data_IF_746322701013
#
_entry.id   IF_746322701013
#
_cell.length_a   1.000
_cell.length_b   1.000
_cell.length_c   1.000
_cell.angle_alpha   90.00
_cell.angle_beta   90.00
_cell.angle_gamma   90.00
#
_symmetry.space_group_name_H-M   'P 1'
#
loop_
_entity.id
_entity.type
_entity.pdbx_description
1 polymer ?
#
# COMPACT_ATOMS: atom_id res chain seq x y z
N UNK A 1 -12.93 -9.70 -7.29
CA UNK A 1 -13.10 -8.32 -7.13
C UNK A 1 -11.74 -7.76 -6.78
N UNK A 2 -11.33 -6.95 -7.64
CA UNK A 2 -9.70 -6.60 -7.20
C UNK A 2 -10.54 -5.11 -6.59
N UNK A 3 -9.86 -5.02 -5.21
CA UNK A 3 -9.60 -4.14 -4.38
C UNK A 3 -8.86 -3.28 -4.13
N UNK A 4 -8.86 -2.59 -2.82
CA UNK A 4 -7.43 -1.98 -2.74
C UNK A 4 -6.56 -2.51 -1.61
N UNK A 5 -4.82 -2.79 -1.77
CA UNK A 5 -4.89 -3.13 -0.43
C UNK A 5 -3.76 -2.12 -0.33
N UNK A 6 -3.87 -2.45 0.99
CA UNK A 6 -3.07 -1.35 2.12
C UNK A 6 -1.47 -2.59 2.42
N UNK A 7 -0.43 -2.37 2.69
CA UNK A 7 0.69 -2.95 3.68
C UNK A 7 0.62 -2.08 4.73
N UNK A 8 -0.20 -2.08 5.91
CA UNK A 8 -0.07 -1.90 7.00
C UNK A 8 0.90 -2.19 7.96
N UNK A 9 1.59 -0.83 8.26
CA UNK A 9 3.04 -0.97 9.23
C UNK A 9 2.30 -0.55 10.86
N UNK A 10 2.91 -1.75 11.80
CA UNK A 10 3.00 -1.62 13.34
C UNK A 10 4.24 -0.67 13.98
N UNK A 11 3.99 0.01 14.93
CA UNK A 11 5.26 0.58 15.16
C UNK A 11 5.26 0.65 16.86
N UNK A 12 6.02 -0.08 17.41
CA UNK A 12 6.03 -0.44 18.90
C UNK A 12 4.78 -1.16 19.20
N UNK A 13 3.77 -0.52 19.96
CA UNK A 13 2.39 -1.14 20.18
C UNK A 13 0.94 0.11 19.88
N UNK A 14 1.09 0.67 18.61
CA UNK A 14 0.19 1.26 18.09
C UNK A 14 0.56 0.66 16.42
N UNK A 15 -0.45 1.53 15.47
CA UNK A 15 -0.35 1.40 13.90
C UNK A 15 0.04 2.77 13.62
N UNK A 16 0.91 2.37 12.50
CA UNK A 16 2.17 3.34 12.37
C UNK A 16 1.21 4.54 11.57
N UNK A 17 1.58 5.77 11.68
CA UNK A 17 0.80 7.23 11.11
C UNK A 17 0.30 6.78 9.54
N UNK A 18 1.20 6.08 9.07
CA UNK A 18 1.76 6.01 7.38
C UNK A 18 0.00 5.01 7.21
N UNK A 19 0.17 4.40 8.29
CA UNK A 19 -1.09 3.31 7.40
C UNK A 19 -2.58 3.98 7.14
N UNK A 20 -2.77 5.14 8.55
CA UNK A 20 -4.04 6.12 8.75
C UNK A 20 -3.85 6.81 6.67
N UNK A 21 -2.64 7.37 6.95
CA UNK A 21 -2.11 8.11 5.68
C UNK A 21 -2.73 7.16 4.25
N UNK A 22 -2.21 6.08 4.39
CA UNK A 22 -2.93 5.65 2.86
C UNK A 22 -4.07 4.56 3.21
N UNK A 23 -4.75 4.44 4.38
CA UNK A 23 -6.12 4.30 4.06
C UNK A 23 -7.07 5.52 3.26
N UNK A 24 -6.69 6.44 3.96
CA UNK A 24 -7.17 7.74 3.62
C UNK A 24 -6.68 8.07 1.62
N UNK A 25 -5.83 7.87 1.22
CA UNK A 25 -5.41 7.80 0.14
C UNK A 25 -6.52 6.86 -0.17
N UNK A 26 -6.44 5.10 0.14
CA UNK A 26 -7.42 4.07 -0.20
C UNK A 26 -8.49 4.34 -1.03
N UNK A 27 -8.80 5.33 0.14
CA UNK A 27 -11.14 5.85 0.44
C UNK A 27 -10.58 6.46 -0.93
N UNK A 28 -10.08 7.50 -0.85
CA UNK A 28 -9.89 9.10 -1.93
C UNK A 28 -10.32 7.82 -3.72
N UNK A 29 -9.27 7.03 -3.65
CA UNK A 29 -9.38 5.95 -4.91
C UNK A 29 -10.83 5.62 -5.23
N UNK A 30 -11.01 4.55 -3.74
CA UNK A 30 -11.84 3.99 -3.49
C UNK A 30 -13.21 4.66 -4.10
N UNK A 31 -13.55 5.80 -3.50
CA UNK A 31 -14.77 6.83 -3.83
C UNK A 31 -14.89 6.99 -5.57
N UNK A 32 -14.27 6.64 -6.49
CA UNK A 32 -13.60 6.73 -7.66
C UNK A 32 -14.40 5.76 -8.24
N UNK A 33 -13.45 4.44 -8.09
CA UNK A 33 -13.68 2.86 -8.24
C UNK A 33 -14.86 1.97 -8.17
N UNK A 34 -15.09 2.33 -6.61
CA UNK A 34 -16.70 1.78 -5.85
C UNK A 34 -15.33 0.43 -5.55
N UNK A 35 -14.49 0.57 -5.35
CA UNK A 35 -13.57 -0.45 -4.80
C UNK A 35 -13.64 -0.62 -3.10
N UNK A 36 -13.49 -1.73 -2.55
CA UNK A 36 -13.07 -1.89 -1.36
C UNK A 36 -11.69 -1.55 -0.47
N UNK A 37 -11.40 -0.92 0.03
CA UNK A 37 -10.18 -1.26 1.03
C UNK A 37 -10.01 -1.56 2.06
N UNK A 38 -8.36 -2.66 1.67
CA UNK A 38 -8.34 -3.98 2.81
C UNK A 38 -7.06 -3.45 3.39
N UNK A 39 -6.62 -3.30 4.42
CA UNK A 39 -5.16 -3.23 5.32
C UNK A 39 -5.04 -4.76 5.44
N UNK A 40 -3.44 -5.18 5.01
CA UNK A 40 -2.86 -6.44 5.30
C UNK A 40 -1.61 -5.56 6.76
N UNK A 41 -2.14 -6.41 7.71
CA UNK A 41 -1.23 -6.12 8.97
C UNK A 41 -0.07 -7.50 9.68
N UNK A 42 0.95 -7.22 9.11
CA UNK A 42 1.99 -8.60 9.52
C UNK A 42 2.51 -8.49 10.70
N UNK A 43 3.10 -9.57 11.05
CA UNK A 43 3.62 -9.28 12.56
C UNK A 43 4.11 -10.30 13.49
N UNK A 44 3.98 -10.45 15.18
CA UNK A 44 4.05 -11.25 15.57
C UNK A 44 2.81 -11.96 16.02
N UNK A 45 2.03 -10.33 16.37
CA UNK A 45 0.43 -10.40 17.33
C UNK A 45 0.02 -8.90 16.20
N UNK A 46 -0.46 -9.41 14.88
CA UNK A 46 -1.36 -8.08 14.06
C UNK A 46 -2.74 -8.18 14.53
N UNK A 47 -3.02 -8.64 15.22
CA UNK A 47 -4.45 -9.05 15.35
C UNK A 47 -4.88 -8.13 16.42
N UNK A 48 -4.14 -7.38 17.74
CA UNK A 48 -4.43 -7.10 18.57
C UNK A 48 -4.34 -5.39 17.66
N UNK A 49 -4.12 -4.93 16.50
CA UNK A 49 -3.90 -3.59 15.82
C UNK A 49 -5.34 -3.76 14.58
N UNK A 50 -5.97 -4.92 14.44
CA UNK A 50 -7.16 -4.85 13.28
C UNK A 50 -8.23 -3.78 13.75
N UNK A 51 -8.41 -3.42 15.18
CA UNK A 51 -10.11 -2.27 15.03
C UNK A 51 -8.99 -1.18 14.77
N UNK A 52 -7.85 -1.09 14.79
CA UNK A 52 -7.00 0.46 15.03
C UNK A 52 -7.11 0.73 13.25
N UNK A 53 -6.99 -0.90 12.52
CA UNK A 53 -7.00 -0.08 10.91
C UNK A 53 -8.57 -0.17 10.43
N UNK A 54 -9.28 -0.56 11.03
CA UNK A 54 -10.30 -0.38 10.61
C UNK A 54 -10.85 1.35 11.40
N UNK A 55 -11.01 1.77 12.26
CA UNK A 55 -11.10 3.21 12.76
C UNK A 55 -10.06 4.13 11.81
N UNK A 56 -9.21 3.32 11.25
CA UNK A 56 -8.37 4.12 10.51
C UNK A 56 -8.94 4.23 8.92
N UNK A 57 -10.42 3.30 8.42
CA UNK A 57 -11.01 3.93 7.50
C UNK A 57 -10.91 2.27 6.59
N UNK A 58 -10.00 1.13 7.12
CA UNK A 58 -9.87 0.26 6.02
C UNK A 58 -11.65 -0.57 6.42
N UNK A 59 -11.99 -0.83 4.95
CA UNK A 59 -12.77 -1.71 4.94
C UNK A 59 -13.35 -3.11 5.75
N UNK A 60 -11.79 -3.65 5.56
CA UNK A 60 -11.39 -4.81 5.59
C UNK A 60 -10.16 -5.34 6.17
N UNK A 61 -9.69 -5.70 7.41
CA UNK A 61 -8.48 -6.51 7.31
C UNK A 61 -7.43 -8.02 7.50
N UNK A 62 -6.62 -7.72 6.81
CA UNK A 62 -5.84 -9.38 7.27
C UNK A 62 -5.27 -9.20 7.72
N UNK A 63 -4.65 -9.82 8.64
CA UNK A 63 -3.32 -10.91 9.56
C UNK A 63 -2.83 -11.65 9.00
N UNK A 64 -1.65 -11.99 9.07
CA UNK A 64 -0.63 -12.36 9.14
C UNK A 64 0.34 -12.70 10.18
N UNK A 65 -0.08 -13.55 11.30
CA UNK A 65 0.94 -13.48 12.22
C UNK A 65 1.71 -15.09 12.79
N UNK A 66 2.89 -14.53 12.33
CA UNK A 66 4.15 -15.89 12.41
C UNK A 66 5.27 -14.74 13.37
N UNK A 67 5.76 -15.64 14.24
CA UNK A 67 7.06 -15.48 14.90
C UNK A 67 8.45 -14.40 13.58
N UNK A 68 8.64 -15.34 12.33
CA UNK A 68 9.46 -14.53 11.88
C UNK A 68 8.92 -13.41 11.08
N UNK A 69 8.24 -12.38 11.79
CA UNK A 69 7.48 -11.22 11.56
C UNK A 69 8.27 -10.70 12.23
N UNK A 70 8.01 -10.95 13.73
CA UNK A 70 8.05 -9.90 14.78
C UNK A 70 9.75 -8.61 14.67
N UNK A 71 10.60 -9.56 13.69
CA UNK A 71 11.95 -8.39 13.81
C UNK A 71 12.39 -7.52 12.59
N UNK A 72 10.71 -7.70 11.32
CA UNK A 72 10.61 -6.51 11.06
C UNK A 72 11.77 -7.41 9.77
N UNK A 73 12.28 -8.79 9.53
CA UNK A 73 12.74 -8.90 8.57
C UNK A 73 12.37 -8.63 6.93
N UNK A 74 12.79 -8.05 5.95
CA UNK A 74 12.46 -7.79 4.97
C UNK A 74 12.29 -9.12 3.71
N UNK A 75 13.19 -10.08 3.81
CA UNK A 75 12.55 -11.41 3.41
C UNK A 75 11.47 -11.53 3.33
N UNK A 76 11.20 -12.26 5.27
CA UNK A 76 9.89 -12.77 5.36
C UNK A 76 8.69 -11.30 5.16
N UNK A 77 8.67 -10.42 5.45
CA UNK A 77 7.63 -9.46 5.06
C UNK A 77 7.38 -9.58 3.46
N UNK A 78 8.27 -9.72 2.63
CA UNK A 78 8.12 -9.35 1.13
C UNK A 78 7.55 -10.65 0.82
N UNK A 79 7.82 -12.26 1.54
CA UNK A 79 7.56 -13.89 1.18
C UNK A 79 5.37 -13.34 1.53
N UNK A 80 5.44 -13.03 2.95
CA UNK A 80 4.14 -12.74 3.65
C UNK A 80 3.16 -11.93 2.66
N UNK A 81 3.98 -10.49 2.23
CA UNK A 81 3.16 -9.89 2.16
C UNK A 81 2.62 -10.05 0.27
N UNK A 82 2.97 -11.05 -0.26
CA UNK A 82 3.34 -11.57 -1.52
C UNK A 82 2.41 -12.40 -1.71
N UNK A 83 2.15 -13.44 -0.65
CA UNK A 83 1.44 -14.24 -0.68
C UNK A 83 -0.17 -13.86 -0.13
N UNK A 84 -0.40 -12.62 0.46
CA UNK A 84 -1.39 -12.13 1.18
C UNK A 84 -1.85 -10.96 -0.72
N UNK A 85 -0.66 -10.70 -1.40
CA UNK A 85 -1.37 -10.10 -2.67
C UNK A 85 -1.71 -11.15 -3.60
N UNK A 86 -1.28 -12.61 -3.48
CA UNK A 86 -1.79 -13.30 -4.37
C UNK A 86 -3.23 -13.53 -4.17
N UNK A 87 -3.51 -13.90 -2.63
CA UNK A 87 -4.88 -14.75 -2.27
C UNK A 87 -6.15 -13.66 -2.31
N UNK A 88 -5.77 -12.37 -2.46
CA UNK A 88 -6.83 -11.18 -2.39
C UNK A 88 -6.77 -10.49 -3.77
N UNK A 89 -6.05 -10.51 -4.72
CA UNK A 89 -5.84 -10.55 -5.91
C UNK A 89 -6.30 -9.08 -5.94
N UNK A 90 -5.78 -8.22 -5.21
CA UNK A 90 -6.13 -7.05 -5.44
C UNK A 90 -5.97 -6.12 -6.99
N UNK A 91 -6.88 -5.03 -7.01
CA UNK A 91 -5.92 -4.26 -8.39
C UNK A 91 -5.01 -3.35 -8.34
N UNK A 92 -5.26 -2.71 -6.69
CA UNK A 92 -4.08 -1.63 -6.41
C UNK A 92 -3.50 -1.84 -5.25
N UNK A 93 -2.53 -1.67 -5.06
CA UNK A 93 -1.17 -2.09 -3.64
C UNK A 93 -0.32 -0.52 -3.21
N UNK A 94 -1.16 -0.10 -2.16
CA UNK A 94 -0.45 0.76 -1.65
C UNK A 94 0.52 0.71 -0.40
N UNK A 95 1.97 1.27 -0.76
CA UNK A 95 2.90 0.82 0.41
C UNK A 95 3.47 1.77 0.92
N UNK A 96 3.82 2.78 2.09
CA UNK A 96 4.28 3.16 2.63
C UNK A 96 5.83 3.69 2.29
N UNK A 97 6.41 4.93 1.70
CA UNK A 97 7.43 4.74 1.65
C UNK A 97 8.50 5.21 3.05
N UNK A 98 8.40 4.32 3.55
CA UNK A 98 8.91 4.33 5.20
C UNK A 98 10.37 3.51 4.76
N UNK A 99 11.32 2.71 5.98
CA UNK A 99 12.41 2.20 5.51
C UNK A 99 12.50 0.56 4.73
N UNK A 100 11.11 0.02 5.59
CA UNK A 100 10.18 -1.33 4.90
C UNK A 100 9.68 -1.63 3.41
N UNK A 101 9.34 -0.21 3.55
CA UNK A 101 8.33 0.35 1.69
C UNK A 101 9.04 0.26 1.36
N UNK A 102 10.39 1.10 0.96
CA UNK A 102 11.03 1.63 0.12
C UNK A 102 11.77 0.28 -0.92
N UNK A 103 11.87 -0.38 0.32
CA UNK A 103 12.65 -1.89 0.01
C UNK A 103 12.07 -2.75 -0.72
N UNK A 104 10.52 -2.97 0.36
CA UNK A 104 9.43 -3.76 -0.33
C UNK A 104 8.80 -3.40 -1.54
N UNK A 105 8.51 -2.52 -2.00
CA UNK A 105 7.67 -2.38 -2.95
C UNK A 105 8.40 -2.40 -4.41
N UNK A 106 9.52 -2.43 -4.49
CA UNK A 106 10.27 -2.84 -5.90
C UNK A 106 10.49 -3.92 -6.01
N UNK A 107 10.79 -4.88 -5.15
CA UNK A 107 11.09 -6.28 -5.06
C UNK A 107 9.83 -7.04 -5.28
N UNK A 108 8.53 -6.78 -4.23
CA UNK A 108 7.42 -7.18 -4.91
C UNK A 108 6.95 -6.63 -5.88
N UNK A 109 7.11 -5.50 -6.96
CA UNK A 109 6.84 -5.70 -8.31
C UNK A 109 7.46 -6.10 -9.39
N UNK A 110 8.79 -6.62 -8.61
CA UNK A 110 9.76 -7.80 -9.50
C UNK A 110 9.10 -9.04 -9.57
N UNK A 111 8.96 -9.62 -8.89
CA UNK A 111 8.41 -10.95 -8.10
C UNK A 111 6.91 -10.77 -8.90
N UNK A 112 5.85 -9.79 -8.92
CA UNK A 112 4.78 -10.19 -9.52
C UNK A 112 4.71 -9.58 -11.14
N UNK A 113 5.76 -9.32 -11.76
CA UNK A 113 6.35 -9.08 -13.36
C UNK A 113 5.52 -8.03 -13.73
N UNK A 114 5.64 -7.00 -12.42
CA UNK A 114 5.22 -5.46 -12.69
C UNK A 114 5.34 -4.15 -12.47
N UNK A 115 5.06 -3.41 -12.80
CA UNK A 115 5.93 -1.85 -12.67
C UNK A 115 5.41 -1.39 -11.36
N UNK A 116 5.93 -0.07 -10.88
CA UNK A 116 6.07 0.30 -9.39
C UNK A 116 5.81 1.57 -9.82
N UNK A 117 5.21 2.26 -8.93
CA UNK A 117 5.28 3.86 -9.07
C UNK A 117 5.97 4.05 -7.60
N UNK A 118 7.18 4.89 -7.55
CA UNK A 118 8.04 5.25 -6.02
C UNK A 118 7.86 6.30 -5.69
N UNK A 119 7.60 7.26 -4.58
CA UNK A 119 7.81 8.41 -4.45
C UNK A 119 6.45 8.98 -4.33
N UNK A 120 5.39 8.79 -4.40
CA UNK A 120 4.69 9.34 -5.03
C UNK A 120 3.46 10.45 -3.94
N UNK A 121 3.49 11.45 -4.50
CA UNK A 121 2.67 12.40 -3.03
C UNK A 121 1.45 12.85 -3.82
N UNK A 122 0.78 12.13 -4.53
CA UNK A 122 -0.26 11.98 -5.07
C UNK A 122 -0.82 10.89 -6.16
N UNK A 123 -1.82 10.61 -5.95
CA UNK A 123 -2.64 9.37 -6.63
C UNK A 123 -3.96 10.16 -6.64
N UNK A 124 -4.31 9.42 -8.02
CA UNK A 124 -6.12 9.42 -8.40
C UNK A 124 -6.43 8.81 -9.28
N UNK A 125 -7.49 8.56 -10.04
CA UNK A 125 -7.73 7.41 -11.01
C UNK A 125 -8.01 7.79 -12.25
N UNK A 126 -7.38 7.95 -13.13
CA UNK A 126 -7.78 8.03 -14.55
C UNK A 126 -9.12 7.73 -15.05
N UNK A 127 -9.86 8.59 -15.15
CA UNK A 127 -11.40 8.64 -15.63
C UNK A 127 -11.68 7.92 -17.26
N UNK A 128 -10.40 7.77 -17.73
CA UNK A 128 -10.22 7.30 -19.27
C UNK A 128 -10.05 5.45 -19.07
N UNK A 129 -9.31 5.52 -18.46
CA UNK A 129 -8.46 3.84 -18.27
C UNK A 129 -9.44 3.16 -16.79
N UNK A 130 -9.69 3.80 -15.84
CA UNK A 130 -10.31 3.51 -14.65
C UNK A 130 -8.42 2.77 -14.14
N UNK A 131 -7.43 3.52 -14.42
CA UNK A 131 -6.39 2.69 -13.61
C UNK A 131 -5.58 4.13 -12.78
N UNK A 132 -5.13 3.73 -12.26
CA UNK A 132 -4.28 4.68 -11.02
C UNK A 132 -3.09 5.97 -12.45
N UNK A 133 -3.00 6.74 -11.86
CA UNK A 133 -2.48 7.60 -11.81
C UNK A 133 -1.58 8.21 -11.12
N UNK A 134 -0.11 8.52 -10.79
CA UNK A 134 0.75 8.81 -9.60
C UNK A 134 1.44 10.42 -10.48
N UNK A 135 1.61 11.08 -9.03
CA UNK A 135 2.49 12.16 -9.28
C UNK A 135 3.62 11.79 -8.48
N UNK A 136 4.75 12.38 -8.88
CA UNK A 136 6.14 11.88 -8.47
C UNK A 136 7.13 13.24 -8.65
N UNK A 137 7.78 13.91 -7.64
CA UNK A 137 8.66 14.58 -7.82
C UNK A 137 10.04 13.31 -8.14
N UNK A 138 10.66 14.66 -9.49
CA UNK A 138 12.16 13.76 -10.08
C UNK A 138 13.17 15.24 -10.22
N UNK A 139 14.06 14.63 -10.77
CA UNK A 139 15.19 15.97 -10.74
C UNK A 139 15.40 16.30 -9.11
N UNK A 140 15.21 16.31 -7.97
CA UNK A 140 15.71 16.95 -6.74
C UNK A 140 14.20 17.58 -6.18
N UNK A 141 13.25 17.17 -6.85
CA UNK A 141 12.27 17.80 -6.54
C UNK A 141 11.88 19.21 -7.78
N UNK A 142 12.60 19.67 -8.26
CA UNK A 142 12.67 20.37 -9.47
C UNK A 142 11.65 20.50 -10.70
N UNK A 143 11.21 18.98 -10.66
CA UNK A 143 10.13 18.70 -11.67
C UNK A 143 9.17 17.80 -11.46
N UNK A 144 7.53 17.30 -11.86
CA UNK A 144 6.72 16.89 -10.96
C UNK A 144 6.59 15.54 -12.54
N UNK A 145 6.73 14.36 -12.43
CA UNK A 145 6.22 13.13 -13.34
C UNK A 145 4.75 12.84 -13.07
N UNK A 146 4.23 13.20 -13.81
CA UNK A 146 3.03 11.94 -14.03
C UNK A 146 2.98 10.66 -14.41
N UNK A 147 2.97 9.54 -13.86
CA UNK A 147 3.25 7.83 -13.88
C UNK A 147 2.06 7.00 -13.90
N UNK A 148 1.53 6.38 -14.87
CA UNK A 148 0.44 5.42 -15.28
C UNK A 148 1.00 4.60 -15.20
N UNK A 149 0.15 3.49 -15.17
CA UNK A 149 0.09 1.66 -15.28
C UNK A 149 -0.14 1.04 -16.31
N UNK A 150 0.75 0.40 -16.75
CA UNK A 150 0.49 -0.23 -18.48
C UNK A 150 -0.07 -1.64 -18.37
N UNK A 151 -1.49 -1.76 -19.12
CA UNK A 151 -1.27 -3.63 -18.97
C UNK A 151 -2.78 -3.76 -17.96
N UNK A 152 -3.15 -5.07 -17.40
CA UNK A 152 -4.15 -5.56 -17.04
C UNK A 152 -3.46 -6.05 -15.63
N UNK A 153 -2.74 -5.66 -15.52
CA UNK A 153 -1.59 -6.12 -14.32
C UNK A 153 -1.84 -5.56 -12.43
N UNK A 154 -1.54 -5.97 -11.38
CA UNK A 154 -1.48 -5.12 -10.73
C UNK A 154 -0.99 -3.85 -10.00
N UNK A 155 -1.64 -2.63 -9.86
CA UNK A 155 -0.37 -1.35 -9.69
C UNK A 155 -0.32 -1.15 -8.05
N UNK A 156 1.02 -0.61 -8.23
CA UNK A 156 1.79 -1.21 -6.50
C UNK A 156 2.36 0.58 -6.96
N UNK A 157 1.95 1.26 -6.02
CA UNK A 157 2.35 2.52 -5.68
C UNK A 157 2.86 2.10 -4.17
N UNK A 158 3.82 3.16 -3.98
CA UNK A 158 5.13 3.47 -3.02
C UNK A 158 4.84 5.21 -2.39
N UNK A 159 4.22 5.37 -1.70
CA UNK A 159 3.48 6.80 -1.16
C UNK A 159 4.57 7.26 -0.25
N UNK A 160 4.56 8.65 -0.67
CA UNK A 160 5.56 9.12 0.48
C UNK A 160 4.89 9.36 2.14
N UNK A 161 5.27 9.15 2.89
CA UNK A 161 4.63 9.98 4.29
C UNK A 161 4.34 11.01 3.92
N UNK A 162 3.23 12.11 5.31
CA UNK A 162 2.69 13.38 5.37
C UNK A 162 2.51 13.93 3.87
N UNK A 163 2.06 13.17 3.01
CA UNK A 163 1.58 13.80 1.81
C UNK A 163 -0.23 14.03 1.99
N UNK A 164 -0.48 13.10 2.52
CA UNK A 164 -1.95 13.01 2.94
C UNK A 164 -2.13 12.95 4.20
N UNK A 165 -3.49 13.57 5.02
CA UNK A 165 -3.63 13.82 6.63
C UNK A 165 -4.40 12.35 6.61
N UNK A 166 -4.05 11.56 7.82
CA UNK A 166 -4.82 10.35 8.03
C UNK A 166 -6.18 10.85 9.08
N UNK A 167 -7.47 9.93 8.79
CA UNK A 167 -8.27 10.25 8.88
C UNK A 167 -8.43 10.55 10.65
#
# INVERSE_FOLDING_TARGET
>A
MAGILILGEIEGDALSSITGELAAVGQALAATSGDEVAVALLGGTPDSFAGDAIAAGADKVYTVADPLLADGQIDAYLSAFEQAVQQTSPSVVLIGKTELGRDLGPRLAFRMGVGVAQDCVELSVDESTGRVSALRPVYGGNAMAKVTFQGDGIQIAVVRPKTTEAP
#
